data_IF_128150707636
#
_entry.id   IF_128150707636
#
_cell.length_a   1.000
_cell.length_b   1.000
_cell.length_c   1.000
_cell.angle_alpha   90.00
_cell.angle_beta   90.00
_cell.angle_gamma   90.00
#
_symmetry.space_group_name_H-M   'P 1'
#
loop_
_entity.id
_entity.type
_entity.pdbx_description
1 polymer ?
#
# COMPACT_ATOMS: atom_id res chain seq x y z
N UNK A 1 17.03 18.90 -7.98
CA UNK A 1 15.16 18.30 -6.82
C UNK A 1 16.23 17.12 -7.01
N UNK A 2 15.83 16.54 -5.60
CA UNK A 2 15.52 14.88 -5.31
C UNK A 2 15.04 14.24 -5.87
N UNK A 3 15.04 13.12 -6.57
CA UNK A 3 14.75 12.04 -6.50
C UNK A 3 14.96 11.49 -5.97
N UNK A 4 13.69 10.75 -5.09
CA UNK A 4 13.47 9.96 -4.41
C UNK A 4 14.12 8.53 -4.58
N UNK A 5 15.13 7.64 -4.91
CA UNK A 5 15.17 6.21 -4.94
C UNK A 5 14.31 5.01 -3.95
N UNK A 6 13.53 4.07 -4.30
CA UNK A 6 13.29 3.32 -3.60
C UNK A 6 14.03 2.52 -4.16
N UNK A 7 14.78 1.81 -2.97
CA UNK A 7 15.64 0.43 -3.02
C UNK A 7 14.10 -1.23 -2.86
N UNK A 8 14.69 -2.01 -3.22
CA UNK A 8 14.35 -3.36 -3.21
C UNK A 8 13.98 -3.74 -1.63
N UNK A 9 13.09 -3.97 -1.39
CA UNK A 9 12.51 -3.86 -0.17
C UNK A 9 11.75 -3.21 0.40
N UNK A 10 12.16 -1.82 -0.22
CA UNK A 10 11.03 -1.00 0.63
C UNK A 10 9.42 -0.92 0.25
N UNK A 11 8.68 -0.10 1.13
CA UNK A 11 7.11 -0.45 0.93
C UNK A 11 6.08 0.31 0.22
N UNK A 12 5.66 0.53 -0.90
CA UNK A 12 4.87 1.56 -1.33
C UNK A 12 3.34 0.93 -0.80
N UNK A 13 3.23 2.35 0.09
CA UNK A 13 1.73 2.35 -0.19
C UNK A 13 0.76 2.71 -0.87
N UNK A 14 -0.49 2.28 -1.17
CA UNK A 14 -1.47 1.97 -1.84
C UNK A 14 -2.57 2.33 -1.56
N UNK A 15 -3.36 3.77 -1.97
CA UNK A 15 -5.14 3.90 -1.44
C UNK A 15 -5.81 3.58 -1.83
N UNK A 16 -6.54 1.97 -2.38
CA UNK A 16 -7.33 1.43 -2.12
C UNK A 16 -6.80 0.00 -2.68
N UNK A 17 -7.80 -0.32 -2.49
CA UNK A 17 -7.52 -2.39 -2.54
C UNK A 17 -8.21 -3.02 -3.35
N UNK A 18 -8.92 -2.28 -4.50
CA UNK A 18 -9.46 -3.29 -5.96
C UNK A 18 -8.62 -3.41 -7.02
N UNK A 19 -9.28 -4.34 -7.50
CA UNK A 19 -8.19 -5.10 -8.69
C UNK A 19 -7.07 -3.92 -9.12
N UNK A 20 -7.43 -3.13 -9.47
CA UNK A 20 -5.98 -2.14 -9.96
C UNK A 20 -5.26 -2.22 -8.90
N UNK A 21 -4.97 -2.29 -7.19
CA UNK A 21 -4.08 -2.22 -5.89
C UNK A 21 -4.05 -3.25 -6.02
N UNK A 22 -5.01 -4.57 -6.35
CA UNK A 22 -4.13 -5.90 -6.82
C UNK A 22 -3.15 -5.89 -7.60
N UNK A 23 -3.47 -5.17 -8.94
CA UNK A 23 -2.55 -5.31 -9.87
C UNK A 23 -1.12 -4.62 -9.90
N UNK A 24 -1.12 -3.82 -9.32
CA UNK A 24 -0.10 -2.70 -8.71
C UNK A 24 0.72 -3.68 -7.62
N UNK A 25 0.23 -3.84 -6.67
CA UNK A 25 0.66 -4.92 -5.46
C UNK A 25 1.81 -6.03 -6.07
N UNK A 26 1.07 -7.08 -7.34
CA UNK A 26 1.72 -8.14 -8.02
C UNK A 26 2.53 -7.37 -8.66
N UNK A 27 2.87 -6.33 -9.54
CA UNK A 27 4.31 -5.81 -9.99
C UNK A 27 4.67 -5.33 -9.15
N UNK A 28 4.62 -4.84 -8.49
CA UNK A 28 5.73 -4.21 -7.00
C UNK A 28 6.10 -5.12 -6.61
N UNK A 29 5.61 -6.39 -6.21
CA UNK A 29 6.68 -7.69 -5.79
C UNK A 29 7.05 -7.76 -6.58
N UNK A 30 6.66 -8.21 -7.60
CA UNK A 30 8.14 -8.51 -8.98
C UNK A 30 9.38 -8.09 -8.90
N UNK A 31 8.76 -6.83 -8.64
CA UNK A 31 10.21 -5.74 -8.68
C UNK A 31 11.04 -5.40 -7.44
N UNK A 32 10.82 -6.75 -6.64
CA UNK A 32 11.50 -6.72 -5.38
C UNK A 32 10.71 -5.39 -3.69
N UNK A 33 9.47 -5.03 -4.39
CA UNK A 33 8.79 -4.04 -3.52
C UNK A 33 7.81 -4.84 -2.63
N UNK A 34 7.53 -4.39 -1.33
CA UNK A 34 6.47 -4.53 -0.32
C UNK A 34 5.39 -3.65 -0.77
N UNK A 35 4.19 -3.74 -0.09
CA UNK A 35 3.25 -2.88 -0.62
C UNK A 35 2.15 -2.74 0.67
N UNK A 36 1.58 -1.69 1.22
CA UNK A 36 0.51 -1.46 2.09
C UNK A 36 -0.41 -0.84 1.67
N UNK A 37 -1.75 -1.78 1.64
CA UNK A 37 -3.18 -1.09 1.19
C UNK A 37 -3.31 -0.30 2.29
N UNK A 38 -4.19 0.65 2.15
CA UNK A 38 -4.69 1.29 2.47
C UNK A 38 -6.45 1.28 1.98
N UNK A 39 -7.34 0.76 2.53
CA UNK A 39 -8.92 0.46 2.03
C UNK A 39 -10.03 0.52 3.45
N UNK A 40 -11.00 1.36 3.05
CA UNK A 40 -12.22 0.91 3.87
C UNK A 40 -13.11 -0.26 4.00
N UNK A 41 -12.99 -0.69 2.78
CA UNK A 41 -13.70 -2.46 3.37
C UNK A 41 -12.80 -3.57 3.48
N UNK A 42 -13.58 -4.54 4.08
CA UNK A 42 -13.02 -5.58 4.46
C UNK A 42 -12.84 -6.43 3.42
N UNK A 43 -11.69 -6.92 3.31
CA UNK A 43 -10.94 -8.13 2.69
C UNK A 43 -11.30 -7.91 1.40
N UNK A 44 -10.52 -6.81 0.55
CA UNK A 44 -10.20 -6.53 -0.70
C UNK A 44 -9.74 -7.42 -1.68
N UNK A 45 -9.29 -7.51 -2.84
CA UNK A 45 -8.64 -8.24 -3.48
C UNK A 45 -6.83 -8.34 -3.53
N UNK A 46 -7.02 -7.06 -3.19
CA UNK A 46 -5.33 -6.37 -3.12
C UNK A 46 -5.05 -6.54 -1.66
N UNK A 47 -5.71 -7.12 -0.56
CA UNK A 47 -4.90 -7.87 0.55
C UNK A 47 -4.41 -8.80 0.92
N UNK A 48 -4.84 -9.78 -0.27
CA UNK A 48 -4.39 -11.24 -0.69
C UNK A 48 -2.85 -11.50 -1.24
N UNK A 49 -2.72 -9.84 -1.73
CA UNK A 49 -1.14 -9.91 -2.40
C UNK A 49 -0.40 -8.90 -2.13
N UNK A 50 -0.34 -7.94 -0.91
CA UNK A 50 -0.03 -6.83 -0.25
C UNK A 50 0.58 -7.49 0.87
N UNK A 51 1.55 -7.26 1.28
CA UNK A 51 2.59 -6.82 2.78
C UNK A 51 2.08 -7.04 3.59
N UNK A 52 0.99 -5.59 3.75
CA UNK A 52 0.44 -5.30 4.70
C UNK A 52 -1.03 -4.75 4.14
N UNK A 53 -1.56 -4.53 5.24
CA UNK A 53 -3.14 -4.11 5.11
C UNK A 53 -4.02 -3.48 5.90
N UNK A 54 -4.04 -2.02 5.69
CA UNK A 54 -4.97 -0.91 6.71
C UNK A 54 -6.27 -1.27 5.96
N UNK A 55 -7.37 -1.08 7.30
CA UNK A 55 -8.88 -1.30 7.05
C UNK A 55 -9.18 0.25 8.00
N UNK A 56 -9.82 1.17 7.18
CA UNK A 56 -10.05 2.40 7.81
C UNK A 56 -10.47 3.38 6.51
N UNK A 57 -11.60 3.77 6.73
CA UNK A 57 -12.02 5.07 6.12
C UNK A 57 -11.00 6.22 5.25
N UNK A 58 -11.42 7.28 4.16
CA UNK A 58 -10.42 8.30 3.49
C UNK A 58 -10.55 9.28 4.59
N UNK A 59 -11.73 8.94 5.46
CA UNK A 59 -11.81 10.80 6.34
C UNK A 59 -10.88 10.24 7.70
N UNK A 60 -10.39 9.45 8.08
CA UNK A 60 -9.92 8.85 9.11
C UNK A 60 -8.20 9.02 9.22
N UNK A 61 -8.09 10.37 9.79
CA UNK A 61 -6.62 10.73 9.30
C UNK A 61 -5.93 10.11 10.45
N UNK A 62 -6.13 9.89 11.74
CA UNK A 62 -5.02 9.41 12.43
C UNK A 62 -4.65 7.59 11.86
N UNK A 63 -5.57 7.20 10.88
CA UNK A 63 -5.11 5.67 10.58
C UNK A 63 -4.18 6.08 9.51
N UNK A 64 -4.47 7.35 8.47
CA UNK A 64 -4.10 8.17 7.02
C UNK A 64 -2.65 8.45 7.54
N UNK A 65 -2.47 8.83 9.20
CA UNK A 65 -1.36 9.58 9.28
C UNK A 65 -0.34 8.29 9.80
N UNK A 66 -0.83 6.91 10.54
CA UNK A 66 0.19 5.89 10.78
C UNK A 66 0.32 5.01 9.71
N UNK A 67 -0.74 4.81 8.79
CA UNK A 67 0.05 4.14 7.06
C UNK A 67 0.72 5.13 6.38
N UNK A 68 1.25 6.61 6.43
CA UNK A 68 1.89 6.98 5.76
C UNK A 68 2.99 6.91 6.03
N UNK A 69 3.37 6.78 7.86
CA UNK A 69 4.72 7.07 8.32
C UNK A 69 4.90 5.36 8.36
N UNK A 70 4.29 4.59 7.48
CA UNK A 70 4.75 2.61 7.29
C UNK A 70 5.07 2.32 5.87
N UNK A 71 5.03 3.55 5.22
CA UNK A 71 5.77 3.34 3.93
C UNK A 71 6.43 4.24 3.25
N UNK A 72 7.35 4.40 2.77
CA UNK A 72 9.00 5.25 1.66
C UNK A 72 7.85 5.43 0.36
#
# INVERSE_FOLDING_TARGET
MNKAVLLSGSTIGILGGGQLGQMLSMAASRLGFKTHIFEPSANPPASNVSSRFTQAEYDDYDALEKFASSVD
#
